data_IF_625766706533
#
_entry.id   IF_625766706533
#
_cell.length_a   1.000
_cell.length_b   1.000
_cell.length_c   1.000
_cell.angle_alpha   90.00
_cell.angle_beta   90.00
_cell.angle_gamma   90.00
#
_symmetry.space_group_name_H-M   'P 1'
#
loop_
_entity.id
_entity.type
_entity.pdbx_description
1 polymer ?
#
# COMPACT_ATOMS: atom_id res chain seq x y z
N UNK A 1 3.05 27.27 -0.82
CA UNK A 1 3.70 26.05 -0.10
C UNK A 1 4.36 25.23 -0.66
N UNK A 2 5.27 24.35 -0.48
CA UNK A 2 5.72 23.14 -1.06
C UNK A 2 5.07 22.21 -0.57
N UNK A 3 5.36 21.38 -1.68
CA UNK A 3 4.68 19.90 -1.20
C UNK A 3 5.37 18.72 -0.06
N UNK A 4 5.00 18.83 1.09
CA UNK A 4 5.08 18.12 1.51
C UNK A 4 4.86 16.42 1.39
N UNK A 5 5.61 15.48 1.52
CA UNK A 5 5.34 13.64 1.21
C UNK A 5 6.31 13.15 2.26
N UNK A 6 5.22 12.27 3.35
CA UNK A 6 5.72 11.78 4.39
C UNK A 6 5.35 10.16 3.72
N UNK A 7 7.09 9.07 3.78
CA UNK A 7 6.78 8.10 3.53
C UNK A 7 6.52 7.25 4.78
N UNK A 8 6.03 5.86 4.28
CA UNK A 8 5.78 5.37 5.88
C UNK A 8 5.57 3.73 5.29
N UNK A 9 6.29 2.32 6.18
CA UNK A 9 6.82 1.54 6.07
C UNK A 9 6.35 0.23 7.15
N UNK A 10 5.87 -0.14 7.55
CA UNK A 10 6.03 -0.99 8.58
C UNK A 10 6.26 -3.25 8.29
N UNK A 11 7.42 -3.55 8.84
CA UNK A 11 7.96 -4.68 9.16
C UNK A 11 6.95 -5.34 10.49
N UNK A 12 6.32 -6.82 10.60
CA UNK A 12 5.11 -7.13 10.91
C UNK A 12 5.62 -8.31 11.43
N UNK A 13 4.96 -9.05 12.25
CA UNK A 13 4.67 -10.26 12.92
C UNK A 13 3.89 -11.41 12.04
N UNK A 14 3.73 -10.72 11.43
CA UNK A 14 2.46 -11.43 10.41
C UNK A 14 0.92 -10.78 9.24
N UNK A 15 0.72 -10.83 8.53
CA UNK A 15 -0.06 -10.13 7.31
C UNK A 15 -1.25 -9.65 7.85
N UNK A 16 -2.20 -9.87 8.84
CA UNK A 16 -3.40 -9.10 9.01
C UNK A 16 -3.34 -8.05 10.01
N UNK A 17 -3.39 -7.36 9.67
CA UNK A 17 -3.06 -5.23 9.94
C UNK A 17 -4.06 -5.64 11.77
N UNK A 18 -5.03 -6.56 11.60
CA UNK A 18 -5.97 -6.13 12.82
C UNK A 18 -5.33 -6.75 14.21
N UNK A 19 -4.52 -7.43 13.90
CA UNK A 19 -3.53 -8.54 14.86
C UNK A 19 -2.49 -8.26 15.07
N UNK A 20 -1.76 -8.05 13.62
CA UNK A 20 -0.35 -8.33 14.01
C UNK A 20 0.52 -7.21 14.33
N UNK A 21 1.76 -7.81 15.07
CA UNK A 21 2.70 -6.77 16.03
C UNK A 21 3.77 -6.02 14.67
N UNK A 22 3.99 -5.15 15.06
CA UNK A 22 5.11 -4.25 14.35
C UNK A 22 6.48 -3.98 15.24
N UNK A 23 7.71 -4.99 14.40
CA UNK A 23 8.69 -5.14 14.35
C UNK A 23 9.89 -4.54 13.69
N UNK A 24 9.62 -3.44 13.12
CA UNK A 24 10.11 -2.34 12.50
C UNK A 24 9.43 -1.20 11.64
N UNK A 25 9.47 -0.06 12.23
CA UNK A 25 8.50 1.02 11.66
C UNK A 25 9.46 2.38 10.95
N UNK A 26 9.08 2.56 9.78
CA UNK A 26 10.34 3.33 9.02
C UNK A 26 9.38 5.06 8.42
N UNK A 27 10.04 5.85 8.63
CA UNK A 27 9.22 6.93 7.91
C UNK A 27 10.41 7.77 7.17
N UNK A 28 10.28 8.60 5.97
CA UNK A 28 11.12 9.41 5.45
C UNK A 28 10.34 10.74 5.09
N UNK A 29 11.14 11.94 5.87
CA UNK A 29 9.83 12.71 4.71
C UNK A 29 10.98 13.64 3.74
N UNK A 30 10.48 14.24 2.84
CA UNK A 30 10.30 14.87 1.65
C UNK A 30 9.73 16.12 1.28
N UNK A 31 10.33 17.13 0.81
CA UNK A 31 9.88 18.61 0.63
C UNK A 31 10.37 18.56 -1.00
N UNK A 32 9.66 19.09 -1.64
CA UNK A 32 9.55 19.87 -2.97
C UNK A 32 11.07 20.83 -2.84
N UNK A 33 11.67 20.80 -3.59
CA UNK A 33 13.05 21.47 -4.06
C UNK A 33 12.77 22.47 -4.53
N UNK A 34 13.06 23.56 -3.90
CA UNK A 34 13.07 25.23 -4.63
C UNK A 34 11.75 25.12 -5.63
N UNK A 35 13.01 25.77 -6.74
CA UNK A 35 12.18 26.88 -7.95
C UNK A 35 11.74 25.42 -9.27
N UNK A 36 12.36 24.25 -9.04
CA UNK A 36 12.46 23.23 -10.27
C UNK A 36 11.21 22.14 -9.44
N UNK A 37 10.07 21.88 -10.29
CA UNK A 37 9.05 21.22 -10.09
C UNK A 37 9.71 19.86 -10.14
N UNK A 38 9.17 18.73 -9.13
CA UNK A 38 9.56 17.39 -9.38
C UNK A 38 10.71 17.22 -9.07
N UNK A 39 11.77 17.67 -8.37
CA UNK A 39 12.57 17.96 -7.61
C UNK A 39 12.42 18.04 -5.63
N UNK A 40 12.65 16.90 -5.21
CA UNK A 40 12.62 16.16 -3.58
C UNK A 40 13.81 16.59 -2.86
N UNK A 41 13.77 17.04 -1.67
CA UNK A 41 14.96 16.82 -0.75
C UNK A 41 14.32 15.81 0.00
N UNK A 42 15.34 14.96 0.60
CA UNK A 42 14.68 13.86 1.69
C UNK A 42 15.74 14.93 2.81
N UNK A 43 14.48 15.32 3.90
CA UNK A 43 14.81 16.11 5.16
C UNK A 43 14.89 15.37 6.30
N UNK A 44 14.47 14.30 6.35
CA UNK A 44 14.46 13.30 7.53
C UNK A 44 14.00 12.35 7.01
N UNK A 45 14.66 11.17 7.58
CA UNK A 45 14.71 9.58 7.79
C UNK A 45 14.71 9.08 8.75
N UNK A 46 13.98 8.08 9.61
CA UNK A 46 14.10 7.44 10.84
C UNK A 46 13.43 6.02 10.35
N UNK A 47 13.97 4.91 11.13
CA UNK A 47 13.65 3.52 11.22
C UNK A 47 13.96 3.13 12.64
N UNK A 48 13.16 2.70 13.17
CA UNK A 48 12.80 2.18 14.50
C UNK A 48 12.25 0.57 14.61
N UNK A 49 13.12 -0.37 15.54
CA UNK A 49 13.15 -1.10 15.79
C UNK A 49 12.11 -1.46 16.64
N UNK A 50 11.10 -2.17 16.95
CA UNK A 50 9.91 -2.12 17.98
C UNK A 50 9.81 -3.66 18.43
N UNK A 51 9.52 -3.40 19.87
CA UNK A 51 8.92 -4.41 20.27
C UNK A 51 7.88 -5.26 20.47
N UNK A 52 7.18 -6.06 19.22
CA UNK A 52 5.52 -6.72 18.99
C UNK A 52 4.92 -6.62 20.16
N UNK A 53 5.53 -7.11 21.50
CA UNK A 53 4.75 -7.78 22.48
C UNK A 53 4.41 -9.20 22.69
N UNK A 54 4.69 -10.16 21.22
CA UNK A 54 4.05 -11.36 21.16
C UNK A 54 5.77 -11.95 20.20
N UNK A 55 5.79 -13.34 20.35
CA UNK A 55 6.58 -13.94 19.41
C UNK A 55 6.65 -13.97 18.36
N UNK A 56 7.79 -13.64 17.42
CA UNK A 56 8.09 -13.30 15.62
C UNK A 56 8.13 -14.65 15.07
N UNK A 57 7.11 -14.86 14.24
CA UNK A 57 7.08 -16.46 13.63
C UNK A 57 8.21 -16.10 12.51
N UNK A 58 8.88 -17.28 12.77
CA UNK A 58 10.46 -17.81 11.32
C UNK A 58 9.92 -17.31 10.27
N UNK A 59 8.84 -17.49 9.81
CA UNK A 59 8.29 -17.24 8.82
C UNK A 59 8.50 -15.59 7.69
N UNK A 60 7.68 -14.59 9.05
CA UNK A 60 8.22 -13.60 9.37
C UNK A 60 9.75 -13.21 9.19
N UNK A 61 10.23 -13.60 10.42
CA UNK A 61 11.94 -13.10 10.35
C UNK A 61 12.59 -13.87 8.50
N UNK A 62 12.12 -14.90 8.61
CA UNK A 62 13.02 -14.76 6.58
C UNK A 62 12.75 -13.67 5.93
N UNK A 63 11.86 -13.24 6.20
CA UNK A 63 11.34 -11.22 5.15
C UNK A 63 11.90 -10.86 5.46
N UNK A 64 12.09 -10.27 6.43
CA UNK A 64 12.44 -9.11 7.35
C UNK A 64 14.21 -8.94 8.10
N UNK A 65 14.12 -10.10 8.02
CA UNK A 65 15.94 -10.47 8.97
C UNK A 65 15.75 -9.97 10.65
N UNK A 66 14.81 -9.76 11.00
CA UNK A 66 13.96 -9.52 12.78
C UNK A 66 13.41 -10.72 13.22
N UNK A 67 14.00 -11.13 14.60
CA UNK A 67 13.51 -11.49 15.39
C UNK A 67 13.53 -11.40 16.91
N UNK A 68 12.80 -12.24 17.93
CA UNK A 68 13.04 -12.14 19.29
C UNK A 68 14.39 -13.15 19.59
N UNK A 69 14.56 -12.93 21.02
CA UNK A 69 15.56 -13.73 21.70
C UNK A 69 15.42 -15.37 21.31
N UNK A 70 13.87 -15.62 21.39
CA UNK A 70 14.47 -17.06 21.23
C UNK A 70 13.55 -18.09 19.94
N UNK A 71 13.86 -16.63 18.78
CA UNK A 71 13.84 -17.37 17.49
C UNK A 71 15.85 -17.06 17.09
N UNK A 72 16.74 -16.34 17.59
CA UNK A 72 18.02 -16.48 17.37
C UNK A 72 18.76 -17.84 16.80
N UNK A 73 18.39 -18.30 17.24
CA UNK A 73 19.31 -19.39 16.75
C UNK A 73 18.76 -19.97 15.61
N UNK A 74 17.28 -19.68 15.54
CA UNK A 74 16.54 -20.64 14.37
C UNK A 74 16.89 -19.93 13.05
N UNK A 75 17.23 -18.26 13.72
CA UNK A 75 17.40 -17.34 12.42
C UNK A 75 18.62 -17.13 12.56
N UNK A 76 19.68 -17.81 12.95
CA UNK A 76 21.36 -17.50 12.53
C UNK A 76 21.07 -18.86 11.44
N UNK A 77 20.68 -19.83 11.76
CA UNK A 77 20.94 -20.91 11.48
C UNK A 77 19.89 -20.97 9.49
N UNK A 78 18.86 -20.07 9.37
CA UNK A 78 18.24 -19.88 8.03
C UNK A 78 18.68 -18.84 7.69
N UNK A 79 19.34 -17.66 7.61
CA UNK A 79 18.78 -16.64 7.12
C UNK A 79 20.50 -16.72 6.78
N UNK A 80 20.98 -16.25 5.71
CA UNK A 80 22.68 -15.92 5.45
C UNK A 80 23.01 -14.48 5.63
N UNK A 81 22.63 -13.85 6.68
CA UNK A 81 23.25 -12.73 7.57
C UNK A 81 23.22 -12.54 9.22
N UNK A 82 23.30 -12.07 9.73
CA UNK A 82 23.28 -11.98 11.08
C UNK A 82 21.70 -11.23 11.40
N UNK A 83 20.65 -12.09 11.82
CA UNK A 83 19.46 -11.36 12.31
C UNK A 83 19.62 -9.87 13.16
N UNK A 84 18.53 -9.16 13.33
CA UNK A 84 18.28 -8.14 14.44
C UNK A 84 17.51 -8.75 15.04
N UNK A 85 18.38 -8.91 16.56
CA UNK A 85 17.26 -9.10 17.82
C UNK A 85 16.98 -8.63 18.59
N UNK A 86 15.21 -8.52 18.34
CA UNK A 86 14.37 -7.86 19.74
C UNK A 86 14.86 -7.89 21.24
N UNK A 87 14.89 -7.07 22.00
CA UNK A 87 15.43 -7.58 23.27
C UNK A 87 13.86 -6.60 24.34
N UNK A 88 13.93 -6.79 25.30
CA UNK A 88 12.67 -6.11 26.23
C UNK A 88 12.90 -4.79 26.69
N UNK A 89 13.97 -4.08 26.23
CA UNK A 89 14.33 -2.87 26.19
C UNK A 89 13.88 -2.32 25.15
N UNK A 90 13.41 -2.53 23.37
CA UNK A 90 12.99 -2.21 22.51
C UNK A 90 11.50 -1.80 23.10
N UNK A 91 11.40 -0.54 22.55
CA UNK A 91 9.94 -0.07 22.62
C UNK A 91 8.84 -0.69 22.27
N UNK A 92 7.68 -0.51 22.41
CA UNK A 92 6.29 -1.21 21.71
C UNK A 92 6.16 0.09 20.65
N UNK A 93 5.87 -0.09 19.77
CA UNK A 93 4.87 0.72 18.60
C UNK A 93 4.11 1.82 19.23
N UNK A 94 3.27 1.41 19.88
CA UNK A 94 1.86 1.54 20.58
C UNK A 94 2.28 3.29 21.19
N UNK A 95 3.61 3.15 21.74
CA UNK A 95 4.37 4.39 22.43
C UNK A 95 4.29 5.43 21.78
N UNK A 96 4.87 5.61 20.29
CA UNK A 96 4.99 6.68 19.77
C UNK A 96 4.18 6.35 18.34
N UNK A 97 3.15 5.77 18.41
CA UNK A 97 2.61 5.50 17.05
C UNK A 97 1.49 6.93 16.81
N UNK A 98 0.89 7.10 17.72
CA UNK A 98 0.31 8.66 18.57
C UNK A 98 0.92 10.24 17.30
N UNK A 99 2.75 10.12 17.84
CA UNK A 99 3.13 11.23 17.70
C UNK A 99 3.67 11.32 16.17
N UNK A 100 3.67 9.80 15.69
CA UNK A 100 4.48 9.45 14.06
C UNK A 100 3.16 10.04 13.62
N UNK A 101 1.82 9.52 13.89
CA UNK A 101 0.56 9.86 13.22
C UNK A 101 0.35 11.47 13.36
N UNK A 102 0.77 12.32 14.47
CA UNK A 102 0.96 13.39 14.25
C UNK A 102 1.90 14.37 13.37
N UNK A 103 3.22 13.92 13.28
CA UNK A 103 4.23 14.29 12.64
C UNK A 103 4.11 14.09 10.70
N UNK A 104 3.38 12.89 10.36
CA UNK A 104 2.41 12.76 9.37
C UNK A 104 1.39 13.82 8.80
N UNK A 105 0.52 14.05 9.72
CA UNK A 105 -0.21 15.50 9.53
C UNK A 105 0.36 16.53 9.71
N UNK A 106 1.39 17.33 9.99
CA UNK A 106 1.75 18.53 10.40
C UNK A 106 1.98 18.65 8.97
N UNK A 107 1.84 20.20 9.00
CA UNK A 107 2.29 21.22 7.75
C UNK A 107 1.15 20.24 6.73
N UNK A 108 0.02 20.26 6.32
CA UNK A 108 -0.92 19.37 5.94
C UNK A 108 0.33 18.52 4.76
N UNK A 109 0.88 17.53 5.85
CA UNK A 109 1.45 16.75 5.13
C UNK A 109 1.09 15.33 4.04
N UNK A 110 1.19 14.41 2.78
CA UNK A 110 0.62 13.89 2.29
C UNK A 110 1.64 12.32 2.81
N UNK A 111 0.35 11.83 3.48
CA UNK A 111 1.34 10.11 3.57
C UNK A 111 1.01 9.27 2.16
N UNK A 112 2.32 8.71 1.97
CA UNK A 112 2.78 7.79 0.92
C UNK A 112 3.46 7.10 1.57
N UNK A 113 2.64 5.77 1.04
CA UNK A 113 2.90 4.27 1.15
C UNK A 113 2.58 3.20 -0.19
N UNK A 114 3.12 2.16 -0.20
CA UNK A 114 2.62 1.16 -0.99
C UNK A 114 1.86 0.21 -0.01
N UNK A 115 0.49 0.11 -1.05
CA UNK A 115 -0.46 -0.99 -0.21
C UNK A 115 -1.02 -0.76 0.95
N UNK A 116 -0.59 0.68 1.52
CA UNK A 116 -0.58 0.56 2.96
C UNK A 116 -2.14 1.01 3.12
N UNK A 117 -2.76 1.63 2.37
CA UNK A 117 -4.48 1.93 2.53
C UNK A 117 -4.84 0.19 3.44
N UNK A 118 -3.99 -0.92 3.01
CA UNK A 118 -4.88 -2.05 3.28
C UNK A 118 -4.13 -2.76 4.51
N UNK A 119 -2.99 -1.80 4.86
CA UNK A 119 -2.04 -3.02 6.03
C UNK A 119 -1.49 -1.27 6.35
N UNK A 120 -0.73 -0.58 6.45
CA UNK A 120 0.15 0.30 7.12
C UNK A 120 -0.72 1.39 7.97
N UNK A 121 -1.21 1.88 7.10
CA UNK A 121 -2.83 2.69 7.47
C UNK A 121 -3.51 2.44 8.79
N UNK A 122 -4.17 1.07 8.62
CA UNK A 122 -4.77 0.35 9.70
C UNK A 122 -4.05 -0.10 10.78
N UNK A 123 -2.58 -0.39 10.92
CA UNK A 123 -2.14 -0.76 12.12
C UNK A 123 -1.48 0.69 12.75
N UNK A 124 -1.19 1.63 12.03
CA UNK A 124 -0.43 3.01 12.60
C UNK A 124 -2.55 3.67 13.45
N UNK A 125 -3.05 3.40 12.71
CA UNK A 125 -4.65 4.01 13.14
C UNK A 125 -5.09 3.36 14.57
N UNK A 126 -4.60 1.79 14.43
CA UNK A 126 -4.75 1.25 15.87
C UNK A 126 -4.09 1.32 16.84
N UNK A 127 -2.75 1.68 16.88
CA UNK A 127 -1.92 1.67 17.68
C UNK A 127 -1.91 2.97 18.08
N UNK A 128 -2.09 4.19 17.40
CA UNK A 128 -2.64 5.61 17.27
C UNK A 128 -4.07 5.76 18.47
N UNK A 129 -4.66 5.30 17.96
CA UNK A 129 -5.75 4.82 18.63
C UNK A 129 -7.14 6.15 18.22
N UNK A 130 -6.55 6.21 17.17
CA UNK A 130 -7.38 7.17 15.85
C UNK A 130 -7.15 7.26 14.78
N UNK A 131 -7.76 7.81 13.99
CA UNK A 131 -7.89 8.08 12.25
C UNK A 131 -6.63 8.80 11.86
N UNK A 132 -6.44 8.80 10.53
CA UNK A 132 -5.44 9.80 9.39
C UNK A 132 -6.50 10.61 9.65
N UNK A 133 -6.27 11.67 9.75
CA UNK A 133 -6.99 13.10 9.46
C UNK A 133 -6.35 13.67 7.88
N UNK A 134 -5.14 13.37 7.69
CA UNK A 134 -4.53 13.97 6.71
C UNK A 134 -4.44 13.59 5.60
N UNK A 135 -3.96 13.67 4.31
CA UNK A 135 -4.44 13.13 2.90
C UNK A 135 -3.07 11.58 2.85
N UNK A 136 -3.69 10.81 1.95
CA UNK A 136 -2.42 9.50 1.59
C UNK A 136 -2.79 8.74 0.52
N UNK A 137 -2.07 8.69 -0.24
CA UNK A 137 -1.47 8.40 -1.31
C UNK A 137 -1.07 7.22 -1.40
N UNK A 138 -1.66 6.16 -1.92
CA UNK A 138 -1.44 4.66 -2.40
C UNK A 138 -0.60 4.38 -3.61
N UNK A 139 0.76 3.95 -3.81
CA UNK A 139 0.97 3.80 -4.85
C UNK A 139 1.00 3.05 -5.57
N UNK A 140 0.78 1.65 -4.58
CA UNK A 140 0.43 0.06 -5.45
C UNK A 140 -1.38 0.23 -5.91
N UNK A 141 -1.74 1.13 -5.92
CA UNK A 141 -3.33 1.49 -6.46
C UNK A 141 -2.59 2.24 -7.70
N UNK A 142 -1.67 3.25 -7.57
CA UNK A 142 -1.22 3.95 -9.00
C UNK A 142 -0.88 3.44 -9.94
N UNK A 143 -0.01 2.52 -9.24
CA UNK A 143 0.75 1.17 -10.16
C UNK A 143 0.00 0.29 -11.03
N UNK A 144 -1.03 0.05 -10.57
CA UNK A 144 -1.96 -1.07 -11.06
C UNK A 144 -2.82 -0.29 -11.98
N UNK A 145 -3.29 0.84 -11.45
CA UNK A 145 -4.09 1.57 -12.56
C UNK A 145 -3.47 1.99 -14.14
N UNK A 146 -2.06 2.55 -14.23
CA UNK A 146 -1.32 3.38 -14.93
C UNK A 146 -0.71 2.17 -15.61
N UNK A 147 0.20 1.01 -15.00
CA UNK A 147 1.18 0.39 -15.57
C UNK A 147 0.47 -0.51 -16.66
N UNK A 148 -0.85 -0.65 -17.40
CA UNK A 148 -1.35 -1.37 -18.14
C UNK A 148 -1.43 -0.39 -19.27
N UNK A 149 -1.23 1.06 -19.41
CA UNK A 149 -1.19 2.00 -20.16
C UNK A 149 0.09 2.19 -20.39
N UNK A 150 0.78 2.62 -19.68
CA UNK A 150 2.16 3.10 -19.25
C UNK A 150 3.54 2.30 -20.39
N UNK A 151 4.09 3.22 -20.44
CA UNK A 151 5.56 2.14 -21.09
C UNK A 151 6.24 2.46 -20.33
N UNK A 152 6.97 1.11 -20.26
CA UNK A 152 8.10 1.20 -18.83
C UNK A 152 9.33 1.67 -19.10
N UNK A 153 10.35 2.43 -18.16
CA UNK A 153 11.18 3.33 -18.43
C UNK A 153 11.73 2.80 -19.36
N UNK A 154 12.87 3.11 -20.13
CA UNK A 154 13.34 2.64 -21.61
C UNK A 154 14.67 1.92 -20.75
N UNK A 155 15.30 2.48 -19.83
CA UNK A 155 16.17 2.25 -18.95
C UNK A 155 17.13 0.34 -18.81
N UNK A 156 15.70 -0.29 -19.06
CA UNK A 156 15.92 -1.40 -18.67
C UNK A 156 16.90 -2.70 -19.80
N UNK A 157 17.99 -2.35 -20.19
CA UNK A 157 18.07 -3.13 -21.24
C UNK A 157 18.10 -4.81 -21.27
N UNK A 158 17.60 -4.95 -22.15
CA UNK A 158 17.54 -6.74 -22.30
C UNK A 158 16.15 -7.60 -22.49
N UNK A 159 15.10 -6.34 -22.31
CA UNK A 159 13.58 -6.58 -22.15
C UNK A 159 13.57 -7.12 -21.07
N UNK A 160 11.70 -6.37 -20.91
CA UNK A 160 11.39 -6.57 -19.52
C UNK A 160 10.48 -8.30 -19.16
N UNK A 161 11.52 -8.39 -17.74
CA UNK A 161 10.86 -10.28 -17.47
C UNK A 161 9.04 -10.08 -16.72
N UNK A 162 8.88 -10.94 -17.21
CA UNK A 162 6.91 -10.59 -16.78
C UNK A 162 6.93 -10.52 -15.04
N UNK A 163 7.62 -10.98 -14.13
CA UNK A 163 8.19 -10.19 -13.12
C UNK A 163 8.10 -8.98 -13.09
N UNK A 164 7.91 -8.17 -14.01
CA UNK A 164 8.15 -6.14 -13.60
C UNK A 164 6.40 -6.08 -13.58
N UNK A 165 5.75 -7.26 -14.49
CA UNK A 165 4.21 -6.38 -14.55
C UNK A 165 3.12 -7.07 -13.39
N UNK A 166 3.96 -7.59 -12.34
CA UNK A 166 3.78 -7.73 -10.66
C UNK A 166 3.66 -6.54 -9.81
N UNK A 167 2.35 -6.52 -9.14
CA UNK A 167 2.24 -5.90 -8.00
C UNK A 167 3.24 -5.52 -6.79
N UNK A 168 4.00 -5.95 -6.92
CA UNK A 168 5.24 -5.66 -6.04
C UNK A 168 6.00 -4.56 -5.93
N UNK A 169 6.03 -4.22 -4.77
CA UNK A 169 7.17 -2.53 -4.46
C UNK A 169 8.28 -2.78 -5.96
N UNK A 170 9.45 -3.87 -5.56
CA UNK A 170 10.45 -3.93 -6.50
C UNK A 170 9.95 -3.52 -7.80
N UNK A 171 8.82 -4.51 -8.35
CA UNK A 171 8.52 -4.68 -9.76
C UNK A 171 7.81 -3.27 -10.06
N UNK A 172 7.15 -2.27 -9.36
CA UNK A 172 6.68 -1.04 -9.17
C UNK A 172 8.08 -0.22 -9.75
N UNK A 173 8.78 -0.15 -8.77
CA UNK A 173 10.13 0.70 -8.40
C UNK A 173 10.72 0.44 -9.89
N UNK A 174 11.36 -0.69 -10.73
CA UNK A 174 11.82 -1.16 -11.66
C UNK A 174 11.49 -0.52 -12.72
N UNK A 175 10.19 -0.56 -12.56
CA UNK A 175 8.81 -0.06 -13.66
C UNK A 175 8.73 1.31 -13.93
N UNK A 176 9.13 2.35 -13.01
CA UNK A 176 8.78 3.73 -13.47
C UNK A 176 10.21 4.14 -13.55
N UNK A 177 10.77 3.52 -12.27
CA UNK A 177 12.72 4.68 -12.26
C UNK A 177 13.32 3.60 -13.53
N UNK A 178 13.24 2.31 -13.87
CA UNK A 178 14.81 1.69 -14.59
C UNK A 178 15.22 1.28 -13.51
N UNK A 179 15.23 1.19 -12.02
CA UNK A 179 16.28 0.89 -11.23
C UNK A 179 16.20 -0.56 -10.79
N UNK A 180 16.83 -1.36 -9.98
CA UNK A 180 16.48 -2.42 -9.38
C UNK A 180 17.07 -1.69 -8.19
N UNK A 181 16.80 -2.42 -7.06
CA UNK A 181 16.92 -2.22 -5.52
C UNK A 181 16.95 -2.74 -4.43
N UNK A 182 18.63 -2.82 -3.97
CA UNK A 182 18.73 -4.15 -2.71
C UNK A 182 18.09 -3.77 -1.53
N UNK A 183 17.73 -4.64 -1.00
CA UNK A 183 17.70 -4.70 1.01
C UNK A 183 16.04 -4.38 1.18
N UNK A 184 15.37 -5.14 -0.31
CA UNK A 184 13.66 -5.24 0.20
C UNK A 184 13.51 -6.11 1.39
N UNK A 185 12.10 -5.64 2.21
CA UNK A 185 12.21 -5.86 3.27
C UNK A 185 12.65 -5.48 4.85
N UNK A 186 13.66 -4.11 4.27
CA UNK A 186 13.73 -3.37 5.21
C UNK A 186 13.01 -2.12 5.49
N UNK A 187 12.26 -1.72 6.46
CA UNK A 187 11.70 -0.38 5.92
C UNK A 187 11.74 0.49 6.09
N UNK A 188 12.81 1.11 5.69
CA UNK A 188 13.41 2.40 5.69
C UNK A 188 13.85 2.55 4.07
N UNK A 189 14.31 0.96 3.20
CA UNK A 189 14.84 0.69 2.54
C UNK A 189 13.43 1.22 1.07
N UNK A 190 12.42 0.55 1.58
CA UNK A 190 10.99 -0.02 0.98
C UNK A 190 10.08 1.39 1.21
N UNK A 191 10.43 2.48 2.08
CA UNK A 191 9.65 3.88 2.49
C UNK A 191 10.24 4.71 0.80
N UNK A 192 11.61 4.72 0.84
CA UNK A 192 12.50 5.48 0.11
C UNK A 192 12.37 4.77 -1.43
N UNK A 193 12.03 3.24 -1.97
CA UNK A 193 11.51 3.04 -2.88
C UNK A 193 10.37 3.69 -3.49
N UNK A 194 9.52 3.34 -2.50
CA UNK A 194 8.07 4.05 -2.58
C UNK A 194 7.92 5.61 -2.95
N UNK A 195 8.45 6.19 -1.78
CA UNK A 195 8.96 7.40 -2.68
C UNK A 195 9.34 8.10 -4.30
N UNK A 196 10.99 7.05 -4.13
CA UNK A 196 11.32 6.98 -5.14
C UNK A 196 10.13 6.72 -6.59
N UNK A 197 9.64 5.59 -6.51
CA UNK A 197 8.79 5.02 -7.50
C UNK A 197 7.34 6.03 -7.19
N UNK A 198 6.47 6.58 -6.83
CA UNK A 198 5.75 7.71 -6.64
C UNK A 198 6.16 9.28 -7.45
N UNK A 199 7.41 9.87 -7.41
CA UNK A 199 8.17 10.70 -7.94
C UNK A 199 8.32 10.36 -9.23
N UNK A 200 8.73 9.19 -9.86
CA UNK A 200 8.61 8.73 -11.13
C UNK A 200 7.73 8.41 -11.81
N UNK A 201 6.51 8.14 -11.20
CA UNK A 201 4.89 8.29 -11.74
C UNK A 201 4.55 9.79 -12.36
N UNK A 202 4.74 10.94 -10.97
CA UNK A 202 4.57 12.08 -11.07
C UNK A 202 5.72 12.57 -12.69
N UNK A 203 6.46 11.99 -12.70
CA UNK A 203 7.45 13.05 -14.25
C UNK A 203 6.91 12.43 -15.15
N UNK A 204 6.36 11.29 -15.09
CA UNK A 204 6.44 10.38 -16.25
C UNK A 204 5.73 10.87 -17.64
N UNK A 205 5.92 11.32 -18.52
CA UNK A 205 5.33 11.74 -19.50
C UNK A 205 4.05 11.42 -19.76
N UNK A 206 3.52 9.75 -19.93
CA UNK A 206 2.79 9.73 -20.63
C UNK A 206 1.35 8.98 -19.40
N UNK A 207 1.98 9.14 -18.17
CA UNK A 207 0.98 8.08 -16.58
C UNK A 207 0.35 9.78 -16.38
N UNK A 208 0.35 10.39 -16.59
CA UNK A 208 -0.43 11.86 -16.41
C UNK A 208 -0.48 12.10 -15.00
N UNK A 209 -0.05 11.83 -13.87
CA UNK A 209 -0.14 11.93 -12.27
C UNK A 209 -0.14 13.41 -11.83
N UNK A 210 -1.02 13.98 -11.21
CA UNK A 210 -0.64 14.93 -10.29
C UNK A 210 -0.77 14.41 -9.05
N UNK A 211 -0.59 15.26 -8.09
CA UNK A 211 -1.05 14.97 -6.67
C UNK A 211 -2.35 14.67 -6.45
N UNK A 212 -3.30 15.87 -7.06
CA UNK A 212 -4.13 15.76 -6.95
C UNK A 212 -5.28 14.26 -7.34
N UNK A 213 -4.63 14.20 -8.61
CA UNK A 213 -5.05 12.92 -8.79
C UNK A 213 -4.96 11.24 -8.19
N UNK A 214 -3.71 12.15 -7.80
CA UNK A 214 -3.24 10.27 -7.20
C UNK A 214 -3.78 10.37 -5.70
N UNK A 215 -4.30 11.59 -5.02
CA UNK A 215 -5.37 11.25 -3.82
C UNK A 215 -6.73 10.94 -4.02
N UNK A 216 -7.06 11.37 -5.37
CA UNK A 216 -8.37 10.85 -5.51
C UNK A 216 -8.56 9.53 -5.86
N UNK A 217 -7.49 9.11 -6.42
CA UNK A 217 -7.24 7.48 -7.03
C UNK A 217 -7.18 6.36 -5.87
N UNK A 218 -6.65 7.46 -4.37
CA UNK A 218 -6.28 6.79 -3.16
C UNK A 218 -7.68 6.57 -2.45
N UNK A 219 -8.58 7.39 -2.61
CA UNK A 219 -9.95 7.40 -2.07
C UNK A 219 -11.17 6.81 -3.01
N UNK A 220 -11.13 6.64 -3.53
CA UNK A 220 -12.12 6.46 -4.77
C UNK A 220 -12.05 5.35 -5.58
N UNK A 221 -13.35 5.00 -5.98
CA UNK A 221 -13.00 3.64 -7.26
C UNK A 221 -12.37 4.13 -8.21
N UNK A 222 -11.72 3.44 -8.66
CA UNK A 222 -10.50 3.51 -10.31
C UNK A 222 -11.82 4.03 -11.44
N UNK A 223 -11.24 4.68 -12.39
CA UNK A 223 -12.15 4.94 -13.70
C UNK A 223 -12.76 3.64 -14.35
N UNK A 224 -14.41 3.17 -14.15
CA UNK A 224 -14.80 1.72 -14.18
C UNK A 224 -15.09 1.06 -13.64
N UNK A 225 -14.39 0.90 -12.30
CA UNK A 225 -14.75 0.20 -11.28
C UNK A 225 -16.22 0.61 -10.40
N UNK A 226 -16.77 0.21 -9.99
CA UNK A 226 -17.71 0.30 -9.31
C UNK A 226 -17.39 0.51 -7.26
N UNK A 227 -16.28 -0.66 -7.13
CA UNK A 227 -16.08 -1.01 -5.72
C UNK A 227 -14.45 -0.62 -5.49
N UNK A 228 -13.52 -0.08 -4.68
CA UNK A 228 -12.20 0.07 -4.18
C UNK A 228 -11.73 -0.81 -4.53
N UNK A 229 -11.79 -2.08 -5.15
CA UNK A 229 -10.77 -2.92 -5.10
C UNK A 229 -10.73 -3.51 -6.80
N UNK A 230 -11.62 -3.16 -7.36
CA UNK A 230 -12.19 -3.61 -8.80
C UNK A 230 -12.57 -4.98 -8.94
N UNK A 231 -13.48 -5.26 -7.70
CA UNK A 231 -14.12 -6.68 -7.70
C UNK A 231 -15.17 -6.20 -8.73
N UNK A 232 -16.01 -5.03 -8.58
CA UNK A 232 -17.07 -5.36 -9.47
C UNK A 232 -16.45 -4.28 -10.23
N UNK A 233 -17.03 -4.16 -11.43
CA UNK A 233 -16.69 -2.89 -12.66
C UNK A 233 -18.03 -2.39 -13.11
N UNK A 234 -18.17 -1.45 -14.37
CA UNK A 234 -18.84 -1.38 -15.01
C UNK A 234 -19.07 -2.38 -16.23
N UNK A 235 -19.81 -2.54 -16.53
CA UNK A 235 -20.35 -3.11 -17.98
C UNK A 235 -20.89 -1.43 -19.07
N UNK A 236 -20.68 -1.97 -20.28
CA UNK A 236 -21.13 -1.36 -21.10
C UNK A 236 -22.57 -0.47 -21.14
N UNK A 237 -23.19 -1.30 -20.61
CA UNK A 237 -24.62 -1.04 -20.32
C UNK A 237 -25.02 -0.22 -18.88
N UNK A 238 -23.83 -0.31 -18.11
CA UNK A 238 -23.60 0.88 -16.80
C UNK A 238 -24.33 -0.01 -15.75
N UNK A 239 -24.19 -1.47 -15.72
CA UNK A 239 -24.36 -2.54 -14.92
C UNK A 239 -23.17 -2.99 -14.54
N UNK A 240 -22.85 -3.25 -12.95
CA UNK A 240 -22.42 -4.01 -12.17
C UNK A 240 -22.20 -5.22 -12.55
N UNK A 241 -20.92 -5.64 -13.13
CA UNK A 241 -20.30 -6.80 -13.26
C UNK A 241 -19.33 -7.38 -12.21
N UNK A 242 -19.22 -8.87 -11.95
CA UNK A 242 -18.11 -9.08 -10.77
C UNK A 242 -17.01 -9.37 -11.97
N UNK A 243 -16.09 -9.17 -11.51
CA UNK A 243 -14.64 -9.19 -12.06
C UNK A 243 -13.73 -10.27 -12.23
N UNK A 244 -13.47 -11.10 -11.03
CA UNK A 244 -13.08 -12.21 -10.39
C UNK A 244 -13.15 -13.61 -10.51
N UNK A 245 -12.13 -14.54 -10.54
CA UNK A 245 -12.17 -16.07 -10.43
C UNK A 245 -13.63 -16.71 -11.52
N UNK A 246 -14.12 -17.55 -10.69
CA UNK A 246 -14.76 -18.16 -11.87
C UNK A 246 -16.66 -17.32 -11.83
N UNK A 247 -16.48 -16.69 -11.14
CA UNK A 247 -17.76 -15.72 -11.56
C UNK A 247 -17.56 -14.32 -12.05
N UNK A 248 -16.40 -14.66 -12.68
CA UNK A 248 -15.59 -13.20 -13.53
C UNK A 248 -16.94 -13.03 -14.98
N UNK A 249 -17.83 -12.05 -15.19
CA UNK A 249 -18.25 -11.46 -16.04
C UNK A 249 -20.05 -11.56 -15.94
N UNK A 250 -20.43 -12.20 -14.58
CA UNK A 250 -21.21 -12.44 -14.07
C UNK A 250 -22.43 -11.13 -13.57
N UNK A 251 -23.13 -10.65 -13.78
CA UNK A 251 -23.98 -9.24 -13.29
C UNK A 251 -24.10 -9.60 -11.69
N UNK A 252 -23.61 -8.13 -10.96
CA UNK A 252 -23.74 -8.57 -9.27
C UNK A 252 -25.51 -9.00 -9.35
N UNK A 253 -26.51 -8.38 -10.29
CA UNK A 253 -27.56 -9.45 -9.89
C UNK A 253 -28.08 -10.60 -10.14
N UNK A 254 -27.06 -10.79 -11.05
CA UNK A 254 -27.51 -12.66 -11.26
C UNK A 254 -26.34 -13.24 -9.98
N UNK A 255 -25.57 -12.87 -9.12
CA UNK A 255 -24.59 -13.83 -8.65
C UNK A 255 -25.64 -14.35 -7.81
N UNK A 256 -25.46 -15.94 -7.10
CA UNK A 256 -26.23 -16.55 -6.13
C UNK A 256 -25.76 -16.19 -4.77
N UNK A 257 -26.93 -16.55 -4.15
CA UNK A 257 -26.75 -15.73 -2.42
C UNK A 257 -25.77 -16.41 -1.61
N UNK A 258 -25.46 -17.68 -2.06
CA UNK A 258 -23.95 -18.43 -1.47
C UNK A 258 -23.03 -17.80 -1.83
N UNK A 259 -22.70 -17.12 -3.38
CA UNK A 259 -21.66 -16.57 -3.06
C UNK A 259 -21.67 -15.49 -2.30
N UNK A 260 -22.51 -14.19 -2.69
CA UNK A 260 -22.55 -13.24 -2.01
C UNK A 260 -22.14 -13.52 -0.18
N UNK A 261 -22.93 -14.27 0.45
CA UNK A 261 -22.58 -14.71 1.10
C UNK A 261 -20.86 -15.11 1.95
N UNK A 262 -20.42 -15.69 0.81
CA UNK A 262 -18.88 -16.34 0.88
C UNK A 262 -18.12 -14.99 0.43
N UNK A 263 -18.20 -13.83 0.12
CA UNK A 263 -17.65 -12.69 -0.25
C UNK A 263 -17.85 -11.67 1.12
N UNK A 264 -19.00 -11.53 1.80
CA UNK A 264 -19.07 -10.93 3.48
C UNK A 264 -18.56 -11.73 4.46
N UNK A 265 -17.82 -13.01 3.83
CA UNK A 265 -17.04 -13.64 5.18
C UNK A 265 -15.94 -13.80 4.54
N UNK A 266 -15.03 -13.62 3.49
CA UNK A 266 -13.62 -13.49 3.00
C UNK A 266 -13.04 -12.09 3.22
N UNK A 267 -11.85 -12.08 3.10
CA UNK A 267 -11.40 -10.71 2.99
C UNK A 267 -11.12 -9.84 1.95
N UNK A 268 -12.40 -9.26 1.57
CA UNK A 268 -12.54 -8.13 0.59
C UNK A 268 -12.52 -6.85 1.44
N UNK A 269 -12.54 -5.65 0.78
CA UNK A 269 -12.42 -4.61 1.04
C UNK A 269 -13.96 -3.71 1.56
N UNK A 270 -13.85 -3.23 2.61
CA UNK A 270 -15.15 -3.07 3.35
C UNK A 270 -16.46 -2.46 2.07
N UNK A 271 -16.24 -1.78 1.24
CA UNK A 271 -16.91 -1.13 0.23
C UNK A 271 -17.12 -2.21 -0.73
N UNK A 272 -16.62 -3.21 -1.10
CA UNK A 272 -17.21 -4.05 -1.65
C UNK A 272 -18.03 -5.06 -1.09
N UNK A 273 -18.06 -5.32 0.18
CA UNK A 273 -19.12 -5.67 1.00
C UNK A 273 -20.43 -5.09 1.64
N UNK A 274 -19.97 -3.82 1.60
CA UNK A 274 -21.37 -2.96 1.62
C UNK A 274 -21.80 -2.75 0.45
N UNK A 275 -21.39 -3.18 -0.81
CA UNK A 275 -21.93 -3.05 -2.17
C UNK A 275 -22.97 -3.99 -2.14
N UNK A 276 -22.02 -5.79 -1.81
CA UNK A 276 -22.70 -7.00 -1.63
C UNK A 276 -23.75 -6.72 -0.51
N UNK A 277 -23.81 -5.89 0.65
CA UNK A 277 -24.79 -6.25 1.33
C UNK A 277 -25.96 -5.41 1.16
N UNK A 278 -26.00 -4.52 0.47
CA UNK A 278 -26.85 -3.72 -0.62
C UNK A 278 -27.47 -4.72 -1.55
N UNK A 279 -27.13 -5.24 -1.96
CA UNK A 279 -27.26 -6.08 -3.37
C UNK A 279 -28.18 -7.47 -2.93
N UNK A 280 -27.83 -7.76 -1.29
CA UNK A 280 -28.67 -9.13 -0.87
C UNK A 280 -30.14 -8.31 -0.89
N UNK A 281 -29.85 -7.22 -0.49
CA UNK A 281 -31.42 -5.84 -0.07
C UNK A 281 -32.11 -5.91 -1.61
N UNK A 282 -31.69 -6.12 -2.65
CA UNK A 282 -32.32 -5.95 -3.84
C UNK A 282 -31.98 -4.44 -4.37
N UNK A 283 -30.62 -4.00 -3.78
CA UNK A 283 -30.81 -2.16 -4.06
C UNK A 283 -28.93 -2.51 -4.81
N UNK A 284 -29.06 -2.20 -6.22
CA UNK A 284 -28.18 -2.59 -7.13
C UNK A 284 -27.11 -0.81 -7.23
N UNK A 285 -26.09 -0.65 -6.89
CA UNK A 285 -25.37 0.72 -7.78
C UNK A 285 -25.86 1.14 -9.06
N UNK A 286 -25.88 2.22 -9.29
CA UNK A 286 -26.44 2.92 -10.83
C UNK A 286 -24.95 3.73 -10.81
N UNK A 287 -24.43 3.82 -12.26
CA UNK A 287 -23.70 4.45 -12.58
C UNK A 287 -24.38 6.25 -12.92
N UNK A 288 -23.44 6.60 -12.02
CA UNK A 288 -23.99 8.48 -12.34
C UNK A 288 -23.49 8.86 -13.74
N UNK A 289 -24.78 8.90 -14.65
CA UNK A 289 -24.31 9.20 -16.06
C UNK A 289 -23.78 11.23 -15.62
N UNK A 290 -23.05 11.33 -15.99
CA UNK A 290 -22.26 13.05 -15.96
C UNK A 290 -22.85 13.66 -17.32
N UNK A 291 -24.31 14.47 -16.74
CA UNK A 291 -24.53 15.12 -17.87
C UNK A 291 -23.14 15.59 -19.15
N UNK A 292 -23.28 15.48 -20.06
CA UNK A 292 -22.23 16.16 -21.01
C UNK A 292 -22.42 17.27 -21.38
#
# INVERSE_FOLDING_TARGET
MSVRLVGLDFETTGQDPASCGVVQAAYVEWREAGAMAGAWDEEQAEAVVCNPGEPIPLGSTLVHGITDSAGADRARAALEREPTIITAEHHHFAAFAGQLLGEIERDDGILVSYNGAGFDLPILERHARRKLAGRHVDVYRLHKQSSAAATPCEHVKGGWPASLFKASLAAAHAFWTGELFDGAHDALVDVRATLRTFAAMLEHPTAGWTIEAALRATTEPLPGDVDFDGKLRWDHEGEAVWTVGKNAGILLRDLDAGFLRWVLNKDFHPDTKAIIRAAQRGQYPTRKTTPT
#
